data_IF_313340618083
#
_entry.id   IF_313340618083
#
_cell.length_a   1.000
_cell.length_b   1.000
_cell.length_c   1.000
_cell.angle_alpha   90.00
_cell.angle_beta   90.00
_cell.angle_gamma   90.00
#
_symmetry.space_group_name_H-M   'P 1'
#
loop_
_entity.id
_entity.type
_entity.pdbx_description
1 polymer ?
#
# COMPACT_ATOMS: atom_id res chain seq x y z
N UNK A 1 -13.86 42.84 51.62
CA UNK A 1 -14.18 41.98 52.52
C UNK A 1 -14.84 40.76 52.21
N UNK A 2 -15.08 39.90 52.86
CA UNK A 2 -16.12 38.27 52.91
C UNK A 2 -17.47 38.55 52.72
N UNK A 3 -17.86 38.14 51.34
CA UNK A 3 -18.17 36.16 51.51
C UNK A 3 -19.08 35.80 52.90
N UNK A 4 -20.15 34.89 52.11
CA UNK A 4 -21.01 34.35 52.85
C UNK A 4 -22.20 32.97 52.15
N UNK A 5 -22.02 31.93 52.29
CA UNK A 5 -22.86 31.16 51.82
C UNK A 5 -23.08 30.65 50.23
N UNK A 6 -22.27 29.21 49.69
CA UNK A 6 -23.32 27.76 49.38
C UNK A 6 -22.61 26.80 49.90
N UNK A 7 -23.19 26.37 50.44
CA UNK A 7 -23.06 24.72 50.87
C UNK A 7 -23.21 24.43 49.69
N UNK A 8 -22.59 23.10 49.01
CA UNK A 8 -22.35 22.35 48.33
C UNK A 8 -21.89 21.28 48.70
N UNK A 9 -22.60 20.14 48.89
CA UNK A 9 -22.78 18.50 49.27
C UNK A 9 -22.20 17.53 48.71
N UNK A 10 -21.05 17.20 48.81
CA UNK A 10 -19.92 16.02 48.78
C UNK A 10 -20.81 15.25 48.11
N UNK A 11 -20.90 15.10 47.01
CA UNK A 11 -21.14 13.41 46.34
C UNK A 11 -19.80 12.84 46.04
N UNK A 12 -19.51 11.72 47.15
CA UNK A 12 -18.75 11.13 46.98
C UNK A 12 -19.31 9.91 46.52
N UNK A 13 -18.96 9.39 44.73
CA UNK A 13 -19.17 8.17 44.61
C UNK A 13 -17.33 7.32 44.60
N UNK A 14 -17.68 6.27 45.41
CA UNK A 14 -16.83 6.03 45.37
C UNK A 14 -15.96 4.73 44.00
N UNK A 15 -15.22 4.59 43.64
CA UNK A 15 -13.88 4.50 43.00
C UNK A 15 -14.51 2.47 43.10
N UNK A 16 -14.59 2.10 42.26
CA UNK A 16 -14.39 0.16 42.21
C UNK A 16 -13.17 -0.31 41.82
N UNK A 17 -12.54 -0.46 43.08
CA UNK A 17 -11.27 -1.12 43.00
C UNK A 17 -11.36 -2.62 42.10
N UNK A 18 -10.49 -2.58 41.24
CA UNK A 18 -10.34 -3.92 40.37
C UNK A 18 -9.21 -4.54 41.64
N UNK A 19 -9.24 -5.87 42.09
CA UNK A 19 -8.96 -6.64 42.79
C UNK A 19 -8.07 -7.66 41.30
N UNK A 20 -6.92 -7.47 41.17
CA UNK A 20 -6.29 -9.00 40.57
C UNK A 20 -6.26 -10.51 41.88
N UNK A 21 -6.96 -11.67 41.42
CA UNK A 21 -6.75 -12.62 41.67
C UNK A 21 -5.96 -13.63 40.78
N UNK A 22 -4.95 -13.24 40.82
CA UNK A 22 -4.10 -14.75 40.06
C UNK A 22 -3.94 -15.66 40.90
N UNK A 23 -4.33 -16.82 40.03
CA UNK A 23 -3.65 -18.16 40.75
C UNK A 23 -4.23 -19.29 39.66
N UNK A 24 -3.74 -19.87 38.63
CA UNK A 24 -3.53 -21.03 37.62
C UNK A 24 -2.29 -21.58 36.66
N UNK A 25 -1.84 -22.26 37.21
CA UNK A 25 -0.25 -22.83 36.62
C UNK A 25 -0.35 -22.99 35.13
N UNK A 26 0.42 -23.64 34.54
CA UNK A 26 0.88 -23.16 33.03
C UNK A 26 -0.32 -24.51 32.34
N UNK A 27 -1.05 -24.45 31.48
CA UNK A 27 -1.81 -24.97 30.68
C UNK A 27 -0.85 -25.35 29.53
N UNK A 28 -0.78 -26.88 29.53
CA UNK A 28 0.56 -27.52 28.41
C UNK A 28 -0.29 -27.27 26.79
N UNK A 29 0.40 -27.56 25.59
CA UNK A 29 0.01 -27.81 24.68
C UNK A 29 -1.01 -28.83 24.78
N UNK A 30 -2.09 -28.62 24.14
CA UNK A 30 -3.43 -28.79 23.30
C UNK A 30 -4.37 -28.41 22.79
N UNK A 31 -4.77 -28.40 22.29
CA UNK A 31 -6.29 -28.60 21.48
C UNK A 31 -6.47 -27.19 20.74
N UNK A 32 -6.55 -26.98 19.31
CA UNK A 32 -7.38 -26.54 18.44
C UNK A 32 -8.54 -27.31 18.63
N UNK A 33 -9.54 -27.33 19.41
CA UNK A 33 -10.96 -27.38 18.85
C UNK A 33 -12.03 -26.58 18.36
N UNK A 34 -11.81 -26.04 16.94
CA UNK A 34 -13.05 -25.69 16.85
C UNK A 34 -14.20 -26.20 16.35
N UNK A 35 -15.39 -25.63 16.61
CA UNK A 35 -16.63 -26.47 16.26
C UNK A 35 -16.98 -26.66 14.94
N UNK A 36 -17.25 -27.83 14.26
CA UNK A 36 -17.75 -28.74 13.14
C UNK A 36 -18.43 -28.39 12.47
N UNK A 37 -18.52 -27.03 11.93
CA UNK A 37 -19.61 -26.56 11.07
C UNK A 37 -19.33 -25.20 9.99
N UNK A 38 -17.89 -25.80 9.55
CA UNK A 38 -18.24 -24.85 7.50
C UNK A 38 -16.88 -25.16 7.08
N UNK A 39 -16.41 -26.33 6.46
CA UNK A 39 -15.69 -26.88 5.83
C UNK A 39 -15.40 -26.22 4.45
N UNK A 40 -14.77 -24.70 4.24
CA UNK A 40 -13.87 -24.55 2.87
C UNK A 40 -13.00 -23.62 3.19
N UNK A 41 -12.30 -23.13 2.99
CA UNK A 41 -10.80 -22.13 2.64
C UNK A 41 -10.50 -21.68 3.97
N UNK A 42 -9.50 -22.41 4.32
CA UNK A 42 -8.22 -22.27 5.33
C UNK A 42 -6.83 -22.68 4.38
N UNK A 43 -6.01 -21.42 3.88
CA UNK A 43 -4.78 -21.86 3.62
C UNK A 43 -4.11 -22.39 4.76
N UNK A 44 -2.80 -23.76 4.36
CA UNK A 44 -2.06 -23.95 5.54
C UNK A 44 -0.71 -23.10 6.04
N UNK A 45 -1.16 -22.86 6.71
CA UNK A 45 0.45 -22.47 7.42
C UNK A 45 0.96 -23.76 7.44
N UNK A 46 2.21 -23.46 6.36
CA UNK A 46 3.61 -24.70 6.69
C UNK A 46 4.31 -23.52 7.31
N UNK A 47 5.84 -24.02 7.88
CA UNK A 47 6.35 -23.45 8.67
C UNK A 47 7.48 -23.53 7.69
N UNK A 48 8.63 -22.14 7.14
CA UNK A 48 9.59 -22.54 6.82
C UNK A 48 10.98 -22.58 7.08
N UNK A 49 11.40 -23.60 7.10
CA UNK A 49 12.76 -24.04 7.63
C UNK A 49 13.13 -25.08 6.55
N UNK A 50 14.13 -25.00 5.57
CA UNK A 50 15.47 -25.64 5.40
C UNK A 50 15.21 -27.10 4.45
N UNK A 51 15.32 -27.24 3.15
CA UNK A 51 16.33 -27.91 2.57
C UNK A 51 17.01 -27.11 1.15
N UNK A 52 18.15 -27.08 1.12
CA UNK A 52 18.75 -26.86 -0.25
C UNK A 52 19.23 -28.51 0.01
N UNK A 53 19.63 -29.00 -1.40
CA UNK A 53 19.51 -30.17 -2.29
C UNK A 53 18.60 -31.01 -2.30
N UNK A 54 18.07 -31.36 -4.14
CA UNK A 54 18.94 -32.56 -4.34
C UNK A 54 18.58 -31.97 -5.91
N UNK A 55 19.11 -31.77 -6.54
CA UNK A 55 19.38 -32.21 -7.82
C UNK A 55 19.13 -33.54 -8.62
N UNK A 56 17.54 -33.17 -9.15
CA UNK A 56 17.01 -34.39 -9.60
C UNK A 56 16.88 -33.86 -11.48
N UNK A 57 17.63 -33.78 -12.20
CA UNK A 57 17.59 -34.01 -13.55
C UNK A 57 16.47 -35.03 -13.68
N UNK A 58 16.12 -34.61 -14.87
CA UNK A 58 14.65 -35.09 -16.01
C UNK A 58 13.44 -34.85 -15.79
N UNK A 59 12.79 -34.60 -16.49
CA UNK A 59 11.74 -34.32 -17.05
C UNK A 59 11.30 -33.64 -18.24
N UNK A 60 12.01 -34.08 -19.58
CA UNK A 60 12.16 -33.40 -20.29
C UNK A 60 10.41 -34.11 -21.04
N UNK A 61 9.46 -32.64 -21.53
CA UNK A 61 8.53 -32.68 -22.22
C UNK A 61 8.83 -31.47 -22.87
N UNK A 62 9.58 -31.87 -23.91
CA UNK A 62 9.58 -30.76 -25.71
C UNK A 62 8.02 -31.32 -26.43
N UNK A 63 7.10 -30.57 -25.94
CA UNK A 63 5.38 -30.37 -26.18
C UNK A 63 4.57 -29.45 -25.85
N UNK A 64 4.93 -28.46 -26.25
CA UNK A 64 3.96 -27.81 -26.76
C UNK A 64 4.23 -27.23 -28.02
N UNK A 65 4.42 -27.82 -29.17
CA UNK A 65 3.95 -27.27 -30.43
C UNK A 65 2.97 -27.02 -30.71
N UNK A 66 2.47 -26.08 -30.08
CA UNK A 66 1.29 -25.69 -30.07
C UNK A 66 0.82 -25.09 -31.61
N UNK A 67 0.36 -25.96 -32.77
CA UNK A 67 -0.65 -25.83 -33.41
C UNK A 67 -0.63 -24.85 -34.56
N UNK A 68 0.28 -24.25 -35.04
CA UNK A 68 0.45 -23.80 -35.79
C UNK A 68 0.57 -24.54 -37.46
N UNK A 69 -0.99 -25.25 -37.24
CA UNK A 69 -1.74 -26.37 -37.91
C UNK A 69 -1.72 -25.49 -39.34
N UNK A 70 -1.43 -24.89 -40.07
CA UNK A 70 -1.08 -24.52 -41.40
C UNK A 70 -3.09 -25.09 -42.06
N UNK A 71 -3.86 -24.33 -42.21
CA UNK A 71 -4.76 -23.70 -42.56
C UNK A 71 -4.38 -22.92 -43.48
N UNK A 72 -4.05 -24.46 -45.16
CA UNK A 72 -4.32 -23.80 -46.26
C UNK A 72 -5.69 -24.30 -46.84
N UNK A 73 -6.28 -23.46 -47.80
CA UNK A 73 -7.20 -24.14 -49.19
C UNK A 73 -8.35 -23.54 -49.44
N UNK A 74 -8.53 -22.65 -49.93
CA UNK A 74 -10.01 -22.35 -50.61
C UNK A 74 -10.41 -21.30 -50.69
N UNK A 75 -9.74 -19.85 -50.91
CA UNK A 75 -10.61 -18.64 -51.34
C UNK A 75 -9.76 -17.77 -51.77
N UNK A 76 -8.65 -17.92 -52.40
CA UNK A 76 -7.46 -16.47 -52.28
C UNK A 76 -8.78 -15.28 -53.04
N UNK A 77 -10.03 -14.71 -52.53
CA UNK A 77 -10.89 -13.50 -52.82
C UNK A 77 -9.54 -12.31 -52.45
N UNK A 78 -8.64 -11.63 -53.10
CA UNK A 78 -8.26 -10.58 -53.25
C UNK A 78 -8.20 -9.58 -51.81
N UNK A 79 -7.63 -9.78 -50.96
CA UNK A 79 -8.12 -8.16 -50.24
C UNK A 79 -8.24 -7.31 -50.93
N UNK A 80 -9.13 -6.50 -51.27
CA UNK A 80 -9.02 -4.82 -51.57
C UNK A 80 -8.20 -3.95 -51.25
N UNK A 81 -7.17 -3.32 -52.51
CA UNK A 81 -6.50 -1.86 -51.01
C UNK A 81 -7.34 -1.32 -51.22
N UNK A 82 -8.60 -0.91 -51.84
CA UNK A 82 -9.25 -0.26 -51.05
C UNK A 82 -9.97 -0.58 -49.73
N UNK A 83 -10.30 -1.70 -49.51
CA UNK A 83 -10.57 -2.48 -48.31
C UNK A 83 -9.82 -1.77 -47.48
N UNK A 84 -8.78 -2.21 -47.52
CA UNK A 84 -7.84 -1.54 -46.15
C UNK A 84 -7.17 -0.13 -46.33
N UNK A 85 -7.51 0.42 -47.66
CA UNK A 85 -7.03 2.39 -47.19
C UNK A 85 -8.05 2.68 -46.70
N UNK A 86 -10.03 2.44 -46.63
CA UNK A 86 -10.89 3.16 -46.00
C UNK A 86 -10.85 2.49 -44.10
N UNK A 87 -10.00 1.33 -43.89
CA UNK A 87 -9.80 0.77 -42.66
C UNK A 87 -8.60 1.52 -41.90
N UNK A 88 -7.52 2.13 -42.28
CA UNK A 88 -6.50 2.60 -41.91
C UNK A 88 -7.09 4.35 -42.12
N UNK A 89 -8.09 4.42 -42.74
CA UNK A 89 -8.38 6.13 -42.84
C UNK A 89 -8.98 6.25 -41.40
N UNK A 90 -10.60 5.40 -41.31
CA UNK A 90 -10.92 5.54 -40.16
C UNK A 90 -10.40 5.34 -38.39
N UNK A 91 -9.76 4.35 -38.65
CA UNK A 91 -8.45 4.12 -37.78
C UNK A 91 -7.78 5.53 -37.29
N UNK A 92 -7.25 6.35 -38.70
CA UNK A 92 -6.58 7.63 -38.59
C UNK A 92 -6.99 8.52 -38.08
N UNK A 93 -8.66 8.66 -38.14
CA UNK A 93 -9.30 9.43 -37.62
C UNK A 93 -9.39 9.38 -35.46
N UNK A 94 -9.64 7.54 -35.48
CA UNK A 94 -9.80 7.66 -34.35
C UNK A 94 -8.81 8.16 -33.39
N UNK A 95 -7.55 7.44 -33.58
CA UNK A 95 -6.10 8.38 -33.14
C UNK A 95 -5.91 9.43 -33.06
N UNK A 96 -6.43 10.17 -34.30
CA UNK A 96 -6.35 11.29 -34.00
C UNK A 96 -6.72 12.06 -32.76
N UNK A 97 -8.08 11.89 -32.32
CA UNK A 97 -9.07 12.66 -31.29
C UNK A 97 -8.27 11.47 -29.53
N UNK A 98 -8.13 10.09 -30.08
CA UNK A 98 -7.42 9.39 -28.73
C UNK A 98 -6.13 9.47 -28.00
N UNK A 99 -5.13 9.76 -28.88
CA UNK A 99 -4.04 10.21 -28.63
C UNK A 99 -3.92 10.90 -27.61
N UNK A 100 -4.33 12.34 -27.64
CA UNK A 100 -4.01 13.51 -26.83
C UNK A 100 -5.01 13.23 -25.93
N UNK A 101 -6.21 12.57 -25.74
CA UNK A 101 -6.94 12.43 -25.21
C UNK A 101 -6.36 11.32 -23.43
N UNK A 102 -5.93 10.02 -24.55
CA UNK A 102 -5.50 9.07 -23.58
C UNK A 102 -3.91 9.72 -22.49
N UNK A 103 -3.34 10.89 -23.13
CA UNK A 103 -2.30 11.20 -22.61
C UNK A 103 -2.56 12.12 -21.28
N UNK A 104 -3.74 13.04 -21.55
CA UNK A 104 -4.25 13.99 -20.57
C UNK A 104 -4.75 13.21 -19.28
N UNK A 105 -5.40 11.48 -19.71
CA UNK A 105 -6.00 11.08 -18.82
C UNK A 105 -4.91 10.58 -17.85
N UNK A 106 -3.67 9.88 -18.45
CA UNK A 106 -2.52 9.08 -18.06
C UNK A 106 -2.10 10.43 -16.96
N UNK A 107 -1.97 11.76 -17.53
CA UNK A 107 -1.20 12.64 -16.99
C UNK A 107 -2.44 13.05 -15.00
N UNK A 108 -3.53 12.80 -15.89
CA UNK A 108 -4.51 13.18 -13.92
C UNK A 108 -4.26 11.87 -13.32
N UNK A 109 -4.26 11.04 -14.12
CA UNK A 109 -3.85 9.19 -12.98
C UNK A 109 -2.59 9.22 -12.57
N UNK A 110 -1.90 9.90 -13.03
CA UNK A 110 -0.06 9.69 -12.22
C UNK A 110 -0.47 11.28 -10.83
N UNK A 111 -1.31 12.42 -11.44
CA UNK A 111 -1.58 12.91 -10.03
C UNK A 111 -2.48 12.41 -8.95
N UNK A 112 -2.97 11.78 -9.18
CA UNK A 112 -3.70 11.28 -8.26
C UNK A 112 -3.45 10.47 -7.50
N UNK A 113 -2.48 9.71 -8.19
CA UNK A 113 -1.53 8.38 -7.13
C UNK A 113 -0.49 9.03 -6.58
N UNK A 114 0.09 9.91 -7.35
CA UNK A 114 1.05 10.70 -6.21
C UNK A 114 0.41 11.46 -5.16
N UNK A 115 -0.87 12.12 -5.66
CA UNK A 115 -1.88 12.77 -4.07
C UNK A 115 -2.40 11.83 -2.76
N UNK A 116 -1.86 10.22 -3.54
CA UNK A 116 -2.75 9.08 -2.88
C UNK A 116 -1.30 8.61 -1.87
N UNK A 117 -0.39 8.30 -2.49
CA UNK A 117 1.16 8.22 -2.03
C UNK A 117 1.80 8.74 -0.76
N UNK A 118 1.41 10.59 -1.40
CA UNK A 118 1.68 11.75 -0.31
C UNK A 118 0.41 11.42 1.49
N UNK A 119 -0.46 11.58 0.80
CA UNK A 119 -1.51 11.36 1.93
C UNK A 119 -1.06 10.18 3.01
N UNK A 120 -0.81 8.95 2.05
CA UNK A 120 -0.19 7.70 3.10
C UNK A 120 1.24 7.95 3.74
N UNK A 121 1.83 8.73 3.15
CA UNK A 121 2.98 9.22 3.73
C UNK A 121 2.48 9.84 5.26
N UNK A 122 1.92 11.02 4.49
CA UNK A 122 1.97 12.32 5.78
C UNK A 122 0.79 11.28 7.03
N UNK A 123 0.19 10.86 6.67
CA UNK A 123 -0.41 9.67 8.10
C UNK A 123 0.11 9.04 8.73
N UNK A 124 1.86 7.90 8.29
CA UNK A 124 2.63 7.59 8.80
C UNK A 124 3.56 8.40 9.90
N UNK A 125 3.87 10.00 8.87
CA UNK A 125 4.68 10.59 9.29
C UNK A 125 3.71 11.03 10.83
N UNK A 126 2.86 11.35 11.15
CA UNK A 126 1.69 11.83 12.09
C UNK A 126 1.63 10.69 13.06
N UNK A 127 1.62 9.49 12.73
CA UNK A 127 1.69 8.29 13.53
C UNK A 127 3.28 8.27 13.82
N UNK A 128 4.41 8.35 13.33
CA UNK A 128 5.46 8.24 13.76
C UNK A 128 5.44 9.78 14.96
N UNK A 129 5.41 11.29 14.79
CA UNK A 129 5.37 11.84 15.79
C UNK A 129 4.53 11.66 17.01
N UNK A 130 3.21 10.80 16.93
CA UNK A 130 2.67 10.48 17.83
C UNK A 130 3.47 9.60 19.02
N UNK A 131 4.24 8.77 18.59
CA UNK A 131 5.18 7.20 19.21
C UNK A 131 6.25 7.76 19.56
N UNK A 132 7.02 8.71 18.95
CA UNK A 132 8.24 8.98 19.33
C UNK A 132 8.63 10.85 19.78
N UNK A 133 7.41 11.36 19.95
CA UNK A 133 7.21 13.07 20.17
C UNK A 133 7.89 13.60 19.45
N UNK A 134 8.57 13.45 18.31
CA UNK A 134 9.74 14.38 17.47
C UNK A 134 8.73 13.46 15.50
N UNK A 135 9.18 14.84 15.31
CA UNK A 135 9.07 14.43 13.54
C UNK A 135 10.28 13.44 13.02
N UNK A 136 9.96 13.02 12.38
CA UNK A 136 11.44 12.03 11.48
C UNK A 136 11.81 12.97 10.83
N UNK A 137 13.47 12.25 10.72
CA UNK A 137 14.26 13.36 10.20
C UNK A 137 14.12 13.19 8.61
N UNK A 138 13.72 12.04 8.16
CA UNK A 138 13.94 11.21 7.01
C UNK A 138 12.41 9.93 6.75
N UNK A 139 12.19 10.56 5.53
CA UNK A 139 10.96 9.53 4.94
C UNK A 139 11.72 8.12 5.07
N UNK A 140 12.52 7.76 5.13
CA UNK A 140 12.83 6.46 5.08
C UNK A 140 13.49 5.59 6.56
N UNK A 141 12.93 6.65 7.92
CA UNK A 141 12.88 6.43 9.19
C UNK A 141 11.57 5.49 9.36
N UNK A 142 10.50 5.74 8.39
CA UNK A 142 8.85 4.90 8.52
C UNK A 142 8.92 4.06 8.33
N UNK A 143 9.72 2.74 7.63
CA UNK A 143 9.29 1.84 6.96
C UNK A 143 10.93 1.08 7.83
N UNK A 144 11.60 1.72 8.86
CA UNK A 144 12.40 0.90 10.37
C UNK A 144 11.63 0.87 11.02
N UNK A 145 11.80 -0.01 12.24
CA UNK A 145 11.56 -0.08 13.58
C UNK A 145 12.29 0.59 14.28
N UNK A 146 11.77 1.52 15.13
CA UNK A 146 11.80 3.31 15.71
C UNK A 146 12.01 3.13 17.35
N UNK A 147 12.87 3.21 18.32
CA UNK A 147 13.11 3.22 19.64
C UNK A 147 12.74 4.74 20.25
N UNK A 148 11.89 5.43 21.07
CA UNK A 148 11.54 6.62 21.64
C UNK A 148 12.89 6.83 22.51
N UNK A 149 12.97 8.13 22.61
CA UNK A 149 13.44 8.49 23.98
C UNK A 149 13.06 7.87 25.47
N UNK A 150 11.82 7.13 25.30
CA UNK A 150 11.42 7.00 26.65
C UNK A 150 11.21 5.48 26.56
N UNK A 151 11.97 4.46 25.66
CA UNK A 151 12.33 3.45 25.43
C UNK A 151 11.25 2.73 24.90
N UNK A 152 10.75 3.34 24.35
CA UNK A 152 9.18 2.49 23.73
C UNK A 152 10.00 2.32 22.09
N UNK A 153 9.94 1.06 21.52
CA UNK A 153 9.66 0.28 20.52
C UNK A 153 8.06 0.29 19.30
N UNK A 154 8.36 1.03 18.28
CA UNK A 154 7.00 1.17 17.46
C UNK A 154 7.88 1.16 16.32
N UNK A 155 6.37 0.75 15.05
CA UNK A 155 7.05 0.72 13.87
C UNK A 155 7.34 -1.02 13.35
N UNK A 156 7.30 -0.99 11.86
CA UNK A 156 7.35 -0.06 10.76
C UNK A 156 6.15 0.78 10.55
N UNK A 157 6.47 2.26 10.40
CA UNK A 157 4.69 3.02 10.26
C UNK A 157 4.74 2.64 9.24
N UNK A 158 5.35 1.95 7.98
CA UNK A 158 4.90 2.12 6.90
C UNK A 158 5.64 0.84 6.10
N UNK A 159 5.25 0.14 5.43
CA UNK A 159 5.39 -1.48 4.43
C UNK A 159 6.63 -0.79 3.68
N UNK A 160 6.78 0.42 2.88
CA UNK A 160 7.86 0.46 1.80
C UNK A 160 7.51 2.51 1.18
N UNK A 161 8.25 3.21 1.16
CA UNK A 161 8.22 4.60 0.80
C UNK A 161 7.75 4.07 -1.09
N UNK A 162 6.78 4.37 -1.29
CA UNK A 162 6.68 4.59 -2.71
C UNK A 162 6.79 5.57 -3.61
N UNK A 163 7.09 4.77 -4.87
CA UNK A 163 7.81 5.46 -5.55
C UNK A 163 7.29 6.68 -6.24
N UNK A 164 7.59 7.45 -7.48
CA UNK A 164 6.99 8.19 -7.78
C UNK A 164 6.12 7.65 -9.09
N UNK A 165 5.14 7.75 -9.73
CA UNK A 165 4.55 7.27 -10.62
C UNK A 165 4.60 7.69 -12.50
N UNK A 166 5.72 8.43 -12.70
CA UNK A 166 6.66 8.34 -13.64
C UNK A 166 7.88 8.99 -13.14
N UNK A 167 9.07 8.96 -14.00
CA UNK A 167 10.14 9.50 -14.40
C UNK A 167 10.09 11.19 -14.58
N UNK A 168 8.98 11.83 -14.65
CA UNK A 168 8.54 13.15 -14.84
C UNK A 168 7.74 13.79 -13.41
N UNK A 169 7.96 12.91 -12.62
CA UNK A 169 7.32 13.75 -11.16
C UNK A 169 8.91 13.38 -10.28
N UNK A 170 10.28 13.11 -10.70
CA UNK A 170 11.38 13.07 -10.00
C UNK A 170 11.71 11.59 -9.84
N UNK A 171 12.91 11.22 -9.30
CA UNK A 171 13.08 9.69 -8.13
C UNK A 171 12.79 10.14 -7.17
N UNK A 172 12.21 11.17 -6.64
CA UNK A 172 11.76 10.67 -5.14
C UNK A 172 10.85 11.45 -4.93
N UNK A 173 10.13 11.66 -3.50
CA UNK A 173 9.52 12.76 -2.83
C UNK A 173 10.26 13.39 -1.93
N UNK A 174 10.07 14.43 -2.20
CA UNK A 174 10.29 15.64 -1.15
C UNK A 174 9.85 16.05 0.00
N UNK A 175 10.68 15.84 1.23
CA UNK A 175 10.21 16.02 2.76
C UNK A 175 10.98 17.22 3.03
N UNK A 176 10.05 18.18 4.06
CA UNK A 176 10.98 19.01 4.61
C UNK A 176 9.94 18.86 6.51
N UNK A 177 10.85 19.46 7.26
CA UNK A 177 10.20 19.86 8.57
C UNK A 177 10.62 21.18 8.69
N UNK A 178 9.35 22.37 9.33
CA UNK A 178 9.92 23.26 10.20
C UNK A 178 10.20 23.09 11.42
N UNK A 179 10.42 24.16 11.60
CA UNK A 179 10.89 24.58 13.23
C UNK A 179 9.57 24.75 14.10
N UNK A 180 8.12 24.87 13.17
CA UNK A 180 7.30 25.22 14.07
C UNK A 180 6.59 23.77 14.80
N UNK A 181 7.55 22.85 14.05
CA UNK A 181 6.75 21.33 14.09
C UNK A 181 5.83 21.03 13.33
N UNK A 182 5.51 22.08 11.93
CA UNK A 182 4.81 21.26 10.72
C UNK A 182 6.09 20.57 9.94
N UNK A 183 5.62 19.54 8.90
CA UNK A 183 6.08 19.14 7.58
C UNK A 183 5.12 19.34 6.76
N UNK A 184 6.17 19.21 5.49
CA UNK A 184 5.60 19.17 4.10
C UNK A 184 6.12 17.66 3.15
N UNK A 185 5.15 17.33 2.74
CA UNK A 185 5.77 16.05 1.77
C UNK A 185 4.91 16.88 0.50
N UNK A 186 6.21 16.70 -1.05
CA UNK A 186 5.59 17.31 -2.01
C UNK A 186 6.26 16.73 -3.10
N UNK A 187 5.81 16.68 -4.23
CA UNK A 187 5.87 16.13 -5.28
C UNK A 187 5.26 17.22 -6.68
N UNK A 188 6.74 17.17 -7.55
CA UNK A 188 5.94 17.93 -8.78
C UNK A 188 6.60 16.84 -10.12
N UNK A 189 5.28 17.00 -11.11
CA UNK A 189 5.02 16.05 -12.08
C UNK A 189 4.09 16.60 -13.09
N UNK A 190 4.31 16.22 -14.55
CA UNK A 190 2.50 16.85 -15.48
C UNK A 190 2.41 18.28 -15.32
N UNK A 191 2.99 19.49 -14.94
CA UNK A 191 2.71 20.54 -14.68
C UNK A 191 1.99 20.80 -13.48
N UNK A 192 1.65 19.87 -12.81
CA UNK A 192 1.24 19.98 -11.57
C UNK A 192 1.99 19.71 -10.19
N UNK A 193 2.03 20.59 -8.44
CA UNK A 193 2.54 20.42 -7.47
C UNK A 193 1.51 19.67 -6.68
N UNK A 194 1.90 18.77 -6.08
CA UNK A 194 1.17 18.07 -5.05
C UNK A 194 2.30 18.13 -3.65
N UNK A 195 1.18 18.53 -2.67
CA UNK A 195 1.91 18.83 -1.46
C UNK A 195 0.70 18.63 -0.64
N UNK A 196 1.19 17.99 1.20
CA UNK A 196 0.39 17.73 2.25
C UNK A 196 1.25 18.20 3.43
N UNK A 197 0.81 18.37 4.22
CA UNK A 197 1.38 18.71 5.73
C UNK A 197 1.10 17.24 6.39
#
# INVERSE_FOLDING_TARGET
>A
MKTSHSRDRLDRRPSKVVTSKDSGGPPSLRNCYWPLWRRAWHPPCTPMERLIELVSTQGGRKMTKFWYTRRGLGNQRGFTLIELMIVVAIIGILAAIAVPLYANMQARARIAKAQADIRGMASAVSIWAAHMGTLPSALGLLTAIATSPQNITAGPFMAAIPTPPSTVWGSAYTYGTNVNGTFTISAAGDGATVSAP
#
